data_IF_055412078517
#
_entry.id   IF_055412078517
#
_cell.length_a   1.000
_cell.length_b   1.000
_cell.length_c   1.000
_cell.angle_alpha   90.00
_cell.angle_beta   90.00
_cell.angle_gamma   90.00
#
_symmetry.space_group_name_H-M   'P 1'
#
loop_
_entity.id
_entity.type
_entity.pdbx_description
1 polymer ?
#
# COMPACT_ATOMS: atom_id res chain seq x y z
N UNK A 1 6.55 12.95 -8.49
CA UNK A 1 6.05 12.60 -6.94
C UNK A 1 7.09 12.98 -5.86
N UNK A 2 6.76 13.91 -5.40
CA UNK A 2 7.64 14.55 -4.53
C UNK A 2 8.44 14.50 -3.60
N UNK A 3 7.38 13.47 -2.77
CA UNK A 3 7.57 12.68 -1.69
C UNK A 3 9.64 11.71 -1.70
N UNK A 4 9.01 10.84 -3.69
CA UNK A 4 10.01 10.06 -3.67
C UNK A 4 11.46 10.92 -4.17
N UNK A 5 11.30 11.72 -4.80
CA UNK A 5 12.32 13.36 -5.31
C UNK A 5 13.18 13.39 -4.02
N UNK A 6 12.65 14.05 -2.86
CA UNK A 6 12.88 14.43 -1.65
C UNK A 6 13.54 13.07 -1.13
N UNK A 7 12.75 11.99 -0.90
CA UNK A 7 13.66 11.29 -0.09
C UNK A 7 15.11 10.97 -1.10
N UNK A 8 15.03 10.33 -2.43
CA UNK A 8 16.43 10.57 -2.81
C UNK A 8 17.47 11.86 -2.54
N UNK A 9 16.74 13.09 -3.01
CA UNK A 9 17.77 14.11 -2.53
C UNK A 9 18.54 13.84 -1.68
N UNK A 10 17.93 13.44 0.03
CA UNK A 10 18.11 13.05 1.20
C UNK A 10 19.07 11.67 1.18
N UNK A 11 19.47 10.78 0.16
CA UNK A 11 20.24 9.71 0.05
C UNK A 11 19.85 8.92 -0.20
N UNK A 12 18.70 8.43 -0.19
CA UNK A 12 17.25 7.47 -0.30
C UNK A 12 18.26 6.65 -1.61
N UNK A 13 18.55 5.19 -1.84
CA UNK A 13 19.31 4.51 -2.76
C UNK A 13 18.85 3.29 -2.85
N UNK A 14 19.79 2.38 -1.64
CA UNK A 14 19.42 0.90 -1.57
C UNK A 14 17.98 0.59 -0.66
N UNK A 15 17.01 1.39 -1.01
CA UNK A 15 16.10 1.02 0.27
C UNK A 15 14.92 -0.17 0.25
N UNK A 16 15.83 -0.73 -1.21
CA UNK A 16 15.07 -2.05 -1.47
C UNK A 16 15.65 -3.52 -0.29
N UNK A 17 16.81 -3.02 -0.14
CA UNK A 17 17.39 -3.98 0.97
C UNK A 17 17.47 -3.26 2.29
N UNK A 18 16.86 -3.97 3.38
CA UNK A 18 16.63 -4.05 4.81
C UNK A 18 18.07 -3.10 5.72
N UNK A 19 18.40 -3.93 5.06
CA UNK A 19 20.26 -3.31 5.73
C UNK A 19 20.48 -1.54 5.91
N UNK A 20 19.93 -1.11 4.62
CA UNK A 20 20.25 -0.33 3.91
C UNK A 20 19.19 0.96 4.16
N UNK A 21 18.00 0.23 4.71
CA UNK A 21 16.87 1.23 4.65
C UNK A 21 16.94 2.06 5.70
N UNK A 22 16.91 3.28 5.31
CA UNK A 22 16.42 4.87 6.54
C UNK A 22 15.13 4.98 6.51
N UNK A 23 14.49 4.37 7.98
CA UNK A 23 12.63 5.04 6.74
C UNK A 23 12.81 6.25 7.66
N UNK A 24 13.80 7.01 8.45
CA UNK A 24 13.63 8.12 9.13
C UNK A 24 13.49 9.46 7.66
N UNK A 25 14.55 8.93 7.20
CA UNK A 25 14.64 9.89 5.64
C UNK A 25 12.78 9.98 5.00
N UNK A 26 12.68 8.92 4.62
CA UNK A 26 11.19 8.75 4.40
C UNK A 26 9.86 9.36 5.28
N UNK A 27 10.32 9.12 6.23
CA UNK A 27 8.92 10.19 7.03
C UNK A 27 9.13 11.76 7.09
N UNK A 28 10.60 11.77 7.23
CA UNK A 28 10.77 13.53 7.06
C UNK A 28 10.33 13.73 5.54
N UNK A 29 10.51 13.33 4.66
CA UNK A 29 10.37 13.62 3.17
C UNK A 29 8.99 13.74 2.77
N UNK A 30 8.34 11.99 3.67
CA UNK A 30 6.55 12.68 3.54
C UNK A 30 5.63 13.55 4.10
N UNK A 31 6.49 14.15 5.58
CA UNK A 31 6.47 14.97 6.16
C UNK A 31 6.15 16.28 5.51
N UNK A 32 7.43 16.62 4.84
CA UNK A 32 7.97 17.97 4.10
C UNK A 32 7.18 18.34 2.99
N UNK A 33 6.58 17.27 2.15
CA UNK A 33 5.80 17.93 0.96
C UNK A 33 4.04 17.10 1.55
N UNK A 34 3.54 17.28 3.10
CA UNK A 34 2.41 17.80 3.17
C UNK A 34 1.70 16.46 2.83
N UNK A 35 2.32 15.46 2.38
CA UNK A 35 1.06 14.20 2.72
C UNK A 35 0.66 13.34 3.42
N UNK A 36 -0.57 13.90 3.86
CA UNK A 36 -1.13 13.07 4.92
C UNK A 36 -1.46 11.65 5.17
N UNK A 37 -0.17 11.25 5.54
CA UNK A 37 0.10 9.48 5.63
C UNK A 37 -1.26 8.69 6.28
N UNK A 38 -2.06 9.37 7.16
CA UNK A 38 -2.55 8.79 8.38
C UNK A 38 -3.87 8.68 7.28
N UNK A 39 -4.46 9.26 6.55
CA UNK A 39 -5.53 9.35 5.47
C UNK A 39 -4.93 8.36 4.30
N UNK A 40 -4.19 8.40 3.82
CA UNK A 40 -3.28 7.50 2.82
C UNK A 40 -3.59 5.62 3.10
N UNK A 41 -2.96 5.89 4.55
CA UNK A 41 -2.88 4.14 5.33
C UNK A 41 -4.52 4.14 5.79
N UNK A 42 -5.41 4.99 5.81
CA UNK A 42 -6.51 4.55 6.66
C UNK A 42 -7.51 4.33 5.66
N UNK A 43 -7.71 5.01 4.53
CA UNK A 43 -8.93 5.57 3.77
C UNK A 43 -9.25 3.94 2.84
N UNK A 44 -10.45 3.51 3.07
CA UNK A 44 -10.33 2.45 2.50
C UNK A 44 -10.96 2.71 0.65
N UNK A 45 -10.30 2.11 -0.20
CA UNK A 45 -10.96 1.84 -1.59
C UNK A 45 -11.99 0.97 -2.02
N UNK A 46 -12.42 1.02 -2.52
CA UNK A 46 -13.67 0.20 -2.86
C UNK A 46 -13.18 -0.78 -3.87
N UNK A 47 -14.24 -2.00 -4.03
CA UNK A 47 -13.36 -3.28 -4.81
C UNK A 47 -13.27 -2.75 -6.34
N UNK A 48 -14.14 -1.95 -6.48
CA UNK A 48 -13.97 -0.97 -8.23
C UNK A 48 -12.90 0.12 -8.24
N UNK A 49 -12.63 0.15 -7.23
CA UNK A 49 -11.73 1.77 -7.59
C UNK A 49 -10.46 1.31 -7.80
N UNK A 50 -9.84 2.70 -9.03
CA UNK A 50 -8.77 2.83 -9.14
C UNK A 50 -7.60 3.05 -8.45
N UNK A 51 -6.68 1.98 -8.57
CA UNK A 51 -5.34 2.29 -7.54
C UNK A 51 -4.46 2.01 -7.61
N UNK A 52 -3.99 2.80 -6.82
CA UNK A 52 -2.38 3.55 -7.27
C UNK A 52 -1.21 2.06 -7.89
N UNK A 53 -1.44 1.36 -7.71
CA UNK A 53 -0.68 -0.16 -7.93
C UNK A 53 -1.42 -0.49 -9.15
N UNK A 54 -2.24 -0.58 -9.55
CA UNK A 54 -3.24 -1.09 -10.75
C UNK A 54 -2.43 -1.76 -12.15
N UNK A 55 -1.51 -0.40 -12.56
CA UNK A 55 0.11 -0.36 -13.73
C UNK A 55 0.24 -2.13 -13.06
N UNK A 56 0.65 -2.69 -12.18
CA UNK A 56 1.67 -4.25 -11.95
C UNK A 56 0.44 -5.00 -12.04
N UNK A 57 1.29 -5.54 -13.54
CA UNK A 57 0.58 -6.94 -13.85
C UNK A 57 0.44 -7.81 -13.01
N UNK A 58 -0.63 -8.68 -12.07
CA UNK A 58 -0.56 -9.74 -11.21
C UNK A 58 -1.24 -10.88 -12.39
N UNK A 59 -0.55 -12.23 -12.47
CA UNK A 59 -0.41 -13.22 -13.33
C UNK A 59 -2.46 -13.73 -13.51
N UNK A 60 -3.45 -13.16 -12.57
CA UNK A 60 -4.95 -13.58 -12.67
C UNK A 60 -5.11 -12.56 -12.55
N UNK A 61 -5.03 -11.16 -12.65
CA UNK A 61 -5.69 -10.00 -12.42
C UNK A 61 -6.50 -9.26 -11.58
N UNK A 62 -6.94 -8.69 -11.29
CA UNK A 62 -7.84 -7.65 -10.71
C UNK A 62 -9.25 -9.34 -10.49
N UNK A 63 -9.93 -9.22 -11.20
CA UNK A 63 -10.83 -9.77 -11.22
C UNK A 63 -11.38 -11.10 -10.30
N UNK A 64 -9.88 -11.93 -10.53
CA UNK A 64 -9.52 -12.82 -9.63
C UNK A 64 -9.44 -12.34 -8.16
N UNK A 65 -8.90 -11.48 -8.07
CA UNK A 65 -8.33 -10.98 -6.20
C UNK A 65 -9.64 -10.32 -5.73
N UNK A 66 -10.32 -9.83 -6.75
CA UNK A 66 -11.82 -9.55 -6.32
C UNK A 66 -12.63 -10.22 -5.82
N UNK A 67 -12.49 -12.17 -6.03
CA UNK A 67 -13.89 -13.07 -6.07
C UNK A 67 -12.39 -13.42 -4.77
N UNK A 68 -11.48 -13.36 -4.66
CA UNK A 68 -10.88 -14.52 -3.28
C UNK A 68 -11.06 -13.62 -2.01
N UNK A 69 -11.09 -11.88 -2.21
CA UNK A 69 -11.73 -11.45 -1.07
C UNK A 69 -13.15 -11.43 -0.99
N UNK A 70 -13.51 -11.50 -1.53
CA UNK A 70 -15.20 -12.30 -1.62
C UNK A 70 -15.14 -13.00 -0.89
N UNK A 71 -14.77 -14.48 -1.35
CA UNK A 71 -14.30 -15.57 -0.63
C UNK A 71 -13.56 -15.49 1.11
N UNK A 72 -13.17 -15.08 1.02
CA UNK A 72 -12.05 -14.44 2.40
C UNK A 72 -13.10 -14.09 3.41
N UNK A 73 -13.70 -12.98 2.97
CA UNK A 73 -14.67 -12.43 3.90
C UNK A 73 -16.26 -13.22 3.92
N UNK A 74 -16.51 -14.34 3.21
CA UNK A 74 -17.58 -15.32 3.39
C UNK A 74 -17.21 -16.22 4.38
N UNK A 75 -15.30 -16.70 4.35
CA UNK A 75 -15.03 -17.71 5.20
C UNK A 75 -14.89 -16.96 6.55
N UNK A 76 -14.55 -15.74 6.55
CA UNK A 76 -14.24 -14.78 8.36
C UNK A 76 -15.36 -14.93 9.16
N UNK A 77 -16.70 -14.34 8.09
CA UNK A 77 -18.05 -14.53 8.76
C UNK A 77 -18.52 -15.99 9.28
N UNK A 78 -18.40 -17.52 8.23
CA UNK A 78 -18.75 -18.54 9.03
C UNK A 78 -17.56 -19.18 9.99
N UNK A 79 -16.20 -18.70 9.98
CA UNK A 79 -15.60 -18.73 11.44
C UNK A 79 -15.97 -18.31 12.53
N UNK A 80 -16.53 -16.90 12.08
CA UNK A 80 -16.86 -15.95 13.34
C UNK A 80 -18.46 -16.69 14.19
N UNK A 81 -18.96 -16.87 13.49
CA UNK A 81 -20.51 -17.73 13.81
C UNK A 81 -20.03 -19.00 14.40
N UNK A 82 -19.15 -19.87 14.01
CA UNK A 82 -18.85 -21.00 14.63
C UNK A 82 -18.00 -20.92 16.12
N UNK A 83 -17.90 -19.75 16.61
CA UNK A 83 -17.79 -19.79 18.03
C UNK A 83 -18.65 -19.36 18.82
#
# INVERSE_FOLDING_TARGET
CDAVELAWQRGARMDGWTEMLDPQRWWKALHDTNIDIEKQMHEPYELMDKLPWDHVNVKYGREYLAKEQSRSLTQLEAMADAK
#
